data_IF_024989430934
#
_entry.id   IF_024989430934
#
_cell.length_a   1.000
_cell.length_b   1.000
_cell.length_c   1.000
_cell.angle_alpha   90.00
_cell.angle_beta   90.00
_cell.angle_gamma   90.00
#
_symmetry.space_group_name_H-M   'P 1'
#
loop_
_entity.id
_entity.type
_entity.pdbx_description
1 polymer ?
#
# COMPACT_ATOMS: atom_id res chain seq x y z
N UNK A 1 -68.09 8.29 15.57
CA UNK A 1 -67.25 8.98 14.84
C UNK A 1 -66.01 8.44 15.27
N UNK A 2 -65.14 7.34 14.79
CA UNK A 2 -63.94 6.22 15.62
C UNK A 2 -63.13 7.15 14.76
N UNK A 3 -62.49 7.33 15.48
CA UNK A 3 -60.69 7.89 15.45
C UNK A 3 -60.16 7.19 14.53
N UNK A 4 -59.35 7.25 13.22
CA UNK A 4 -58.54 6.84 12.58
C UNK A 4 -56.93 7.24 12.99
N UNK A 5 -56.40 6.71 14.11
CA UNK A 5 -55.09 6.50 14.06
C UNK A 5 -54.70 5.96 13.41
N UNK A 6 -53.98 6.10 12.26
CA UNK A 6 -53.10 5.82 11.36
C UNK A 6 -51.61 5.46 12.30
N UNK A 7 -51.67 4.52 12.92
CA UNK A 7 -50.57 4.35 13.55
C UNK A 7 -49.18 3.83 12.04
N UNK A 8 -48.23 4.49 12.40
CA UNK A 8 -47.21 4.58 11.50
C UNK A 8 -46.62 3.58 11.96
N UNK A 9 -46.52 2.43 10.98
CA UNK A 9 -45.71 0.79 11.13
C UNK A 9 -44.59 1.07 11.26
N UNK A 10 -44.13 1.14 12.20
CA UNK A 10 -42.64 0.98 12.62
C UNK A 10 -41.89 -0.21 11.69
N UNK A 11 -40.86 0.30 10.60
CA UNK A 11 -40.50 -0.59 9.97
C UNK A 11 -39.27 -1.56 10.64
N UNK A 12 -39.78 -2.91 11.05
CA UNK A 12 -39.18 -3.77 11.57
C UNK A 12 -37.76 -4.69 11.23
N UNK A 13 -37.70 -5.00 9.98
CA UNK A 13 -36.80 -5.66 9.50
C UNK A 13 -36.35 -4.33 8.28
N UNK A 14 -34.48 -4.75 7.93
CA UNK A 14 -34.08 -3.60 6.81
C UNK A 14 -34.52 -3.75 5.59
N UNK A 15 -35.42 -4.82 5.20
CA UNK A 15 -36.24 -5.04 4.02
C UNK A 15 -37.37 -4.44 3.69
N UNK A 16 -37.76 -3.82 4.52
CA UNK A 16 -39.11 -2.81 4.80
C UNK A 16 -38.76 -1.63 4.24
N UNK A 17 -37.44 -0.92 4.74
CA UNK A 17 -36.87 0.39 4.18
C UNK A 17 -36.64 0.53 3.01
N UNK A 18 -36.62 1.98 2.47
CA UNK A 18 -36.54 2.07 1.11
C UNK A 18 -35.40 2.47 1.16
N UNK A 19 -34.80 1.09 -0.28
CA UNK A 19 -33.06 1.06 -0.84
C UNK A 19 -32.32 2.20 -0.64
N UNK A 20 -32.96 3.34 -0.65
CA UNK A 20 -31.70 4.74 -0.40
C UNK A 20 -31.58 5.19 1.42
N UNK A 21 -32.18 4.87 1.84
CA UNK A 21 -32.16 5.02 3.52
C UNK A 21 -30.94 3.77 3.65
N UNK A 22 -30.89 2.64 3.26
CA UNK A 22 -29.94 1.51 3.63
C UNK A 22 -29.27 1.91 2.83
N UNK A 23 -28.76 2.49 1.64
CA UNK A 23 -28.22 2.63 0.62
C UNK A 23 -27.33 3.99 1.30
N UNK A 24 -27.78 4.97 2.05
CA UNK A 24 -26.78 5.36 3.10
C UNK A 24 -26.33 5.95 4.12
N UNK A 25 -27.01 4.24 4.81
CA UNK A 25 -26.17 3.43 5.76
C UNK A 25 -24.62 2.94 5.39
N UNK A 26 -24.83 2.43 4.34
CA UNK A 26 -23.73 1.48 3.30
C UNK A 26 -22.58 2.18 3.26
N UNK A 27 -23.12 3.63 2.50
CA UNK A 27 -21.86 4.51 2.73
C UNK A 27 -21.26 5.28 4.35
N UNK A 28 -21.95 4.79 4.86
CA UNK A 28 -21.20 4.97 6.23
C UNK A 28 -19.99 3.76 6.79
N UNK A 29 -19.85 2.97 5.65
CA UNK A 29 -19.18 1.91 6.18
C UNK A 29 -17.51 1.66 5.81
N UNK A 30 -17.00 0.83 6.03
CA UNK A 30 -15.57 0.94 5.49
C UNK A 30 -15.66 -0.39 4.96
N UNK A 31 -14.33 -0.51 3.71
CA UNK A 31 -14.84 -1.50 2.89
C UNK A 31 -14.79 -2.69 3.86
N UNK A 32 -14.06 -3.13 4.73
CA UNK A 32 -14.21 -4.66 5.42
C UNK A 32 -15.58 -5.07 5.88
N UNK A 33 -16.25 -3.78 6.41
CA UNK A 33 -18.04 -3.61 6.73
C UNK A 33 -18.98 -4.24 5.73
N UNK A 34 -18.90 -3.06 4.52
CA UNK A 34 -19.67 -2.89 3.13
C UNK A 34 -19.36 -4.61 2.52
N UNK A 35 -18.18 -5.28 2.33
CA UNK A 35 -17.92 -6.35 1.75
C UNK A 35 -18.66 -7.32 2.66
N UNK A 36 -18.19 -7.67 4.16
CA UNK A 36 -19.16 -8.30 5.04
C UNK A 36 -20.82 -8.33 4.98
N UNK A 37 -21.10 -6.53 5.21
CA UNK A 37 -22.69 -6.27 5.19
C UNK A 37 -23.16 -7.11 3.66
N UNK A 38 -22.48 -7.05 2.24
CA UNK A 38 -22.96 -7.72 0.71
C UNK A 38 -22.99 -9.33 1.17
N UNK A 39 -22.35 -9.87 2.27
CA UNK A 39 -22.83 -11.53 2.25
C UNK A 39 -23.64 -11.84 3.13
N UNK A 40 -24.48 -11.19 4.15
CA UNK A 40 -25.36 -11.13 5.08
C UNK A 40 -27.14 -11.29 4.68
N UNK A 41 -27.24 -10.53 3.60
CA UNK A 41 -28.61 -10.23 3.10
C UNK A 41 -28.68 -10.20 1.64
N UNK A 42 -29.66 -10.77 0.73
CA UNK A 42 -29.60 -10.32 -0.75
C UNK A 42 -29.79 -9.01 -1.37
N UNK A 43 -30.73 -8.13 -0.23
CA UNK A 43 -31.20 -7.19 -0.38
C UNK A 43 -29.27 -6.16 -0.26
N UNK A 44 -28.59 -6.48 1.13
CA UNK A 44 -27.36 -5.73 1.10
C UNK A 44 -26.49 -6.19 -0.17
N UNK A 45 -26.63 -7.32 -0.43
CA UNK A 45 -25.39 -7.76 -1.43
C UNK A 45 -25.97 -7.19 -3.11
N UNK A 46 -27.13 -6.81 -3.15
CA UNK A 46 -27.86 -5.79 -4.65
C UNK A 46 -27.15 -4.55 -4.26
N UNK A 47 -27.21 -4.14 -2.65
CA UNK A 47 -27.14 -2.42 -2.92
C UNK A 47 -25.39 -2.37 -3.06
N UNK A 48 -24.92 -3.40 -1.85
CA UNK A 48 -22.93 -3.17 -2.14
C UNK A 48 -22.36 -3.08 -3.45
N UNK A 49 -23.10 -3.65 -4.73
CA UNK A 49 -22.75 -3.76 -5.64
C UNK A 49 -22.56 -2.63 -6.70
N UNK A 50 -23.39 -1.63 -6.20
CA UNK A 50 -23.17 -0.16 -6.89
C UNK A 50 -22.12 0.71 -7.11
N UNK A 51 -21.56 1.08 -7.85
CA UNK A 51 -20.18 1.56 -8.04
C UNK A 51 -20.16 2.76 -7.44
N UNK A 52 -20.88 3.68 -7.12
CA UNK A 52 -20.75 4.87 -6.56
C UNK A 52 -20.64 4.67 -5.17
N UNK A 53 -20.69 3.45 -4.78
CA UNK A 53 -20.41 3.26 -2.91
C UNK A 53 -18.82 3.03 -2.96
N UNK A 54 -18.36 2.06 -3.85
CA UNK A 54 -16.81 2.14 -3.77
C UNK A 54 -16.14 3.38 -4.19
N UNK A 55 -16.98 3.74 -5.30
CA UNK A 55 -15.89 5.15 -6.04
C UNK A 55 -16.12 5.92 -4.29
N UNK A 56 -16.97 6.49 -4.04
CA UNK A 56 -17.27 7.37 -2.49
C UNK A 56 -15.83 6.98 -1.97
N UNK A 57 -15.61 5.65 -1.01
CA UNK A 57 -14.79 4.48 -0.31
C UNK A 57 -13.32 4.76 -1.19
N UNK A 58 -13.18 4.98 -1.74
CA UNK A 58 -12.04 4.56 -2.64
C UNK A 58 -11.37 6.30 -2.26
N UNK A 59 -12.03 7.06 -2.92
CA UNK A 59 -11.82 8.61 -2.73
C UNK A 59 -11.45 9.15 -1.15
N UNK A 60 -12.35 8.64 -0.34
CA UNK A 60 -12.19 8.56 1.05
C UNK A 60 -10.75 8.14 1.64
N UNK A 61 -10.95 6.91 1.00
CA UNK A 61 -9.65 5.81 1.26
C UNK A 61 -7.79 6.58 1.28
N UNK A 62 -7.94 7.25 0.08
CA UNK A 62 -7.10 7.47 -0.67
C UNK A 62 -7.22 8.92 -1.52
N UNK A 63 -6.41 9.93 -0.87
CA UNK A 63 -6.88 11.29 -1.08
C UNK A 63 -6.41 11.27 -2.18
N UNK A 64 -5.11 10.81 -2.83
CA UNK A 64 -4.55 10.57 -3.92
C UNK A 64 -5.18 10.56 -5.36
N UNK A 65 -6.45 9.54 -5.13
CA UNK A 65 -7.39 9.00 -6.44
C UNK A 65 -8.20 10.55 -7.04
N UNK A 66 -7.92 11.11 -5.86
CA UNK A 66 -8.43 12.63 -6.87
C UNK A 66 -7.61 13.26 -7.89
N UNK A 67 -6.55 12.91 -7.91
CA UNK A 67 -5.42 13.55 -9.16
C UNK A 67 -6.70 12.99 -10.24
N UNK A 68 -6.51 14.12 -11.39
CA UNK A 68 -7.40 14.00 -12.59
C UNK A 68 -7.17 12.76 -13.54
N UNK A 69 -5.69 12.19 -13.51
CA UNK A 69 -5.53 10.90 -14.02
C UNK A 69 -5.74 9.60 -13.36
N UNK A 70 -6.19 9.56 -12.79
CA UNK A 70 -6.79 8.43 -11.68
C UNK A 70 -8.35 8.35 -12.14
N UNK A 71 -8.94 9.71 -11.90
CA UNK A 71 -10.27 9.57 -12.01
C UNK A 71 -10.50 9.16 -13.25
N UNK A 72 -9.66 9.48 -14.02
CA UNK A 72 -10.25 9.20 -15.60
C UNK A 72 -9.72 7.36 -16.01
N UNK A 73 -8.58 6.81 -15.19
CA UNK A 73 -8.13 5.79 -14.77
C UNK A 73 -8.98 4.42 -14.61
N UNK A 74 -9.14 4.96 -13.31
CA UNK A 74 -10.24 4.02 -12.16
C UNK A 74 -11.53 3.23 -12.81
N UNK A 75 -12.18 4.14 -13.60
CA UNK A 75 -13.39 3.97 -14.33
C UNK A 75 -13.00 2.94 -15.59
N UNK A 76 -12.16 2.61 -16.14
CA UNK A 76 -11.78 1.63 -17.14
C UNK A 76 -11.27 0.40 -16.68
N UNK A 77 -11.26 0.35 -15.03
CA UNK A 77 -10.91 -0.89 -14.37
C UNK A 77 -12.22 -1.86 -14.33
N UNK A 78 -12.04 -3.45 -14.41
CA UNK A 78 -12.69 -4.57 -14.24
C UNK A 78 -13.65 -3.55 -13.11
N UNK A 79 -15.08 -4.03 -13.19
CA UNK A 79 -15.64 -3.25 -11.89
C UNK A 79 -15.29 -1.93 -11.07
N UNK A 80 -14.46 -1.44 -11.95
CA UNK A 80 -14.21 0.33 -11.70
C UNK A 80 -13.43 -0.02 -10.20
N UNK A 81 -14.10 1.19 -9.43
CA UNK A 81 -13.22 1.26 -8.03
C UNK A 81 -13.19 -0.03 -6.93
N UNK A 82 -13.94 -0.89 -7.48
CA UNK A 82 -14.50 -2.47 -6.67
C UNK A 82 -13.37 -2.56 -7.01
N UNK A 83 -12.75 -3.01 -7.88
CA UNK A 83 -11.55 -3.92 -8.17
C UNK A 83 -10.17 -3.15 -7.83
N UNK A 84 -10.34 -2.12 -8.02
CA UNK A 84 -9.23 -1.08 -7.27
C UNK A 84 -9.10 -1.53 -5.88
N UNK A 85 -10.36 -1.58 -5.34
CA UNK A 85 -10.27 -1.44 -3.08
C UNK A 85 -9.96 -2.95 -3.34
N UNK A 86 -9.91 -3.82 -4.05
CA UNK A 86 -9.74 -5.36 -3.59
C UNK A 86 -7.98 -5.58 -3.97
N UNK A 87 -7.70 -4.99 -5.03
CA UNK A 87 -6.14 -5.05 -4.85
C UNK A 87 -5.44 -3.82 -3.93
N UNK A 88 -5.96 -2.77 -3.78
CA UNK A 88 -4.73 -2.03 -2.95
C UNK A 88 -5.30 -2.42 -1.34
N UNK A 89 -6.42 -2.83 -1.03
CA UNK A 89 -6.95 -3.44 0.06
C UNK A 89 -7.57 -5.21 0.58
N UNK A 90 -6.98 -5.54 1.02
CA UNK A 90 -6.04 -5.16 2.44
C UNK A 90 -4.96 -4.91 2.18
N UNK A 91 -4.19 -4.19 2.74
CA UNK A 91 -2.54 -3.95 3.17
C UNK A 91 -2.57 -5.55 2.80
N UNK A 92 -0.95 -6.08 1.93
CA UNK A 92 -0.32 -6.85 1.94
C UNK A 92 -0.21 -7.68 3.17
N UNK A 93 -0.75 -9.00 3.52
CA UNK A 93 0.00 -9.72 4.67
C UNK A 93 1.68 -10.44 3.89
N UNK A 94 2.17 -10.63 4.83
CA UNK A 94 3.43 -11.11 4.64
C UNK A 94 3.01 -12.72 3.97
N UNK A 95 3.35 -13.17 2.56
CA UNK A 95 3.11 -14.73 2.16
C UNK A 95 2.40 -14.72 0.80
N UNK A 96 2.15 -13.63 0.64
CA UNK A 96 1.17 -13.58 -0.94
C UNK A 96 1.90 -12.89 -2.42
N UNK A 97 2.78 -13.48 -2.57
CA UNK A 97 3.76 -13.19 -3.54
C UNK A 97 4.14 -14.39 -4.70
N UNK A 98 3.31 -14.05 -5.71
CA UNK A 98 3.61 -15.26 -6.65
C UNK A 98 4.80 -15.39 -7.59
N UNK A 99 5.08 -16.50 -8.13
CA UNK A 99 6.47 -16.37 -9.19
C UNK A 99 5.99 -15.57 -10.33
N UNK A 100 7.52 -14.56 -10.41
CA UNK A 100 7.34 -13.97 -11.50
C UNK A 100 7.56 -14.60 -13.02
N UNK A 101 6.48 -14.91 -13.76
CA UNK A 101 6.36 -15.13 -15.01
C UNK A 101 6.86 -13.89 -15.75
N UNK A 102 7.69 -13.85 -16.76
CA UNK A 102 8.36 -13.41 -17.75
C UNK A 102 7.67 -11.87 -18.58
N UNK A 103 6.78 -11.74 -18.09
CA UNK A 103 5.93 -10.96 -19.32
C UNK A 103 6.90 -9.41 -19.09
N UNK A 104 6.41 -8.55 -20.17
CA UNK A 104 7.76 -7.44 -20.61
C UNK A 104 6.81 -6.43 -19.38
N UNK A 105 7.79 -5.23 -18.28
CA UNK A 105 7.29 -4.75 -17.81
C UNK A 105 6.52 -3.52 -18.77
N UNK A 106 4.98 -2.74 -18.10
CA UNK A 106 3.90 -2.44 -18.25
C UNK A 106 5.22 -0.78 -19.56
N UNK A 107 3.99 -0.03 -20.37
CA UNK A 107 4.49 1.38 -20.77
C UNK A 107 4.89 2.11 -19.55
N UNK A 108 3.91 1.87 -18.23
CA UNK A 108 3.95 3.23 -17.95
C UNK A 108 2.92 2.49 -16.40
N UNK A 109 3.77 3.28 -14.93
CA UNK A 109 3.05 2.54 -13.84
C UNK A 109 2.91 4.29 -13.51
N UNK A 110 2.03 4.30 -12.55
CA UNK A 110 1.13 5.31 -11.64
C UNK A 110 1.78 4.52 -10.32
N UNK A 111 2.02 5.78 -9.55
CA UNK A 111 2.23 5.32 -7.73
C UNK A 111 1.35 6.60 -7.15
N UNK A 112 0.46 6.11 -6.46
CA UNK A 112 -0.74 6.44 -5.67
C UNK A 112 0.14 6.70 -4.26
N UNK A 113 0.65 8.08 -3.35
CA UNK A 113 0.99 8.10 -1.96
C UNK A 113 0.38 8.80 -1.22
N UNK A 114 -0.55 8.44 0.15
CA UNK A 114 -0.96 9.00 0.69
C UNK A 114 -0.52 8.45 2.20
N UNK A 115 0.20 9.90 3.10
CA UNK A 115 0.65 9.56 4.32
C UNK A 115 -0.11 10.34 5.44
N UNK A 116 -1.15 9.55 6.45
CA UNK A 116 -1.84 9.87 7.31
C UNK A 116 -1.32 9.95 8.59
N UNK A 117 -2.08 10.72 9.78
CA UNK A 117 -1.70 11.25 11.13
C UNK A 117 -3.06 11.18 11.52
N UNK A 118 -3.53 10.11 12.67
CA UNK A 118 -5.24 9.91 13.25
C UNK A 118 -5.97 10.30 12.16
N UNK A 119 -5.72 9.97 10.98
CA UNK A 119 -6.91 10.00 9.70
C UNK A 119 -6.70 11.07 8.72
N UNK A 120 -6.06 11.90 9.36
CA UNK A 120 -5.76 13.21 8.15
C UNK A 120 -4.81 13.00 7.51
N UNK A 121 -5.23 12.96 5.89
CA UNK A 121 -3.96 13.15 5.15
C UNK A 121 -2.42 14.50 5.21
N UNK A 122 -1.57 14.15 5.65
CA UNK A 122 -0.33 14.77 6.00
C UNK A 122 0.71 14.80 4.34
N UNK A 123 0.56 13.99 3.37
CA UNK A 123 0.80 13.99 2.13
C UNK A 123 -0.66 13.09 1.43
N UNK A 124 -0.54 13.69 -0.29
CA UNK A 124 -1.14 12.76 -0.93
C UNK A 124 -0.19 13.73 -2.21
N UNK A 125 0.00 12.76 -2.78
CA UNK A 125 0.79 12.39 -4.32
C UNK A 125 0.72 11.63 -5.44
N UNK A 126 0.65 11.97 -7.00
CA UNK A 126 0.62 10.89 -7.57
C UNK A 126 1.77 11.68 -8.36
N UNK A 127 2.36 10.24 -8.86
CA UNK A 127 3.90 9.92 -9.70
C UNK A 127 4.05 9.00 -11.06
N UNK A 128 4.56 9.33 -11.68
CA UNK A 128 4.46 7.91 -13.28
C UNK A 128 6.14 7.59 -13.41
N UNK A 129 6.23 6.23 -13.77
CA UNK A 129 7.40 6.37 -14.00
C UNK A 129 7.42 5.47 -15.28
N UNK A 130 8.25 5.63 -16.28
CA UNK A 130 8.18 4.78 -17.27
C UNK A 130 9.05 3.63 -17.01
N UNK A 131 8.91 2.26 -16.53
CA UNK A 131 9.87 1.16 -16.55
C UNK A 131 10.83 0.22 -17.20
N UNK A 132 10.68 0.90 -18.76
CA UNK A 132 11.37 0.71 -20.04
C UNK A 132 12.06 1.39 -19.77
N UNK A 133 12.34 2.84 -19.77
CA UNK A 133 13.38 4.22 -19.94
C UNK A 133 14.31 3.56 -18.82
N UNK A 134 15.68 4.20 -19.32
CA UNK A 134 17.08 3.87 -18.92
C UNK A 134 17.28 4.61 -17.67
N UNK A 135 17.75 4.15 -16.64
CA UNK A 135 17.47 3.65 -14.94
C UNK A 135 16.35 3.50 -14.78
N UNK A 136 15.25 2.14 -14.81
CA UNK A 136 14.07 1.98 -14.78
C UNK A 136 14.53 1.52 -13.16
N UNK A 137 14.67 2.29 -12.16
CA UNK A 137 14.05 1.88 -10.82
C UNK A 137 13.05 2.14 -10.77
N UNK A 138 11.96 1.57 -9.65
CA UNK A 138 10.71 1.89 -8.43
C UNK A 138 11.02 3.69 -8.24
N UNK A 139 10.33 4.25 -8.40
CA UNK A 139 10.57 5.50 -7.81
C UNK A 139 11.02 5.98 -6.49
N UNK A 140 12.66 6.48 -6.86
CA UNK A 140 12.91 6.49 -5.62
C UNK A 140 13.26 7.67 -4.48
N UNK A 141 12.23 8.62 -4.45
CA UNK A 141 11.73 9.55 -4.04
C UNK A 141 10.68 9.88 -4.67
N UNK A 142 9.71 10.21 -3.15
CA UNK A 142 8.13 11.29 -3.86
C UNK A 142 7.94 12.31 -3.34
N UNK A 143 9.02 12.88 -2.43
CA UNK A 143 9.15 14.30 -2.01
C UNK A 143 10.38 14.97 -2.92
N UNK A 144 9.03 16.51 -2.68
CA UNK A 144 10.09 17.56 -2.66
C UNK A 144 9.88 18.20 -1.31
N UNK A 145 10.54 18.89 -0.76
CA UNK A 145 11.02 18.97 0.81
C UNK A 145 9.74 19.91 1.18
N UNK A 146 9.06 19.68 1.72
CA UNK A 146 7.44 20.34 1.62
C UNK A 146 7.46 20.63 3.16
N UNK A 147 7.37 21.91 3.40
CA UNK A 147 6.95 21.85 5.20
C UNK A 147 5.60 21.19 5.01
N UNK A 148 4.70 19.87 5.31
CA UNK A 148 3.83 19.30 5.66
C UNK A 148 3.39 20.56 6.75
N UNK A 149 2.01 21.03 6.51
CA UNK A 149 2.05 21.90 7.71
C UNK A 149 1.26 20.73 8.64
N UNK A 150 1.71 20.42 9.28
CA UNK A 150 1.14 20.10 10.89
C UNK A 150 -0.60 20.51 10.98
N UNK A 151 -1.62 19.83 11.56
CA UNK A 151 -2.70 21.29 11.35
C UNK A 151 -2.78 21.68 12.32
N UNK A 152 -2.09 22.93 12.89
CA UNK A 152 -2.99 23.36 13.91
C UNK A 152 -4.25 23.50 14.05
N UNK A 153 -4.94 22.70 14.95
CA UNK A 153 -6.31 22.65 15.14
C UNK A 153 -6.64 22.94 16.88
N UNK A 154 -6.59 23.87 17.15
CA UNK A 154 -6.88 24.70 18.38
C UNK A 154 -7.13 23.64 19.58
N UNK A 155 -6.64 23.90 20.80
CA UNK A 155 -7.07 23.99 22.19
C UNK A 155 -7.58 22.59 22.41
N UNK A 156 -6.24 21.33 22.54
CA UNK A 156 -7.00 20.29 23.26
C UNK A 156 -5.06 19.60 23.61
N UNK A 157 -5.56 19.93 25.03
CA UNK A 157 -4.31 19.30 25.80
C UNK A 157 -4.52 18.04 25.53
N UNK A 158 -3.62 17.34 24.88
CA UNK A 158 -3.11 15.98 24.17
C UNK A 158 -1.71 15.57 24.49
N UNK A 159 -1.09 15.16 25.79
CA UNK A 159 -0.10 14.90 26.09
C UNK A 159 1.21 14.78 24.17
N UNK A 160 2.13 15.37 24.18
CA UNK A 160 3.18 14.74 23.68
C UNK A 160 3.66 13.53 23.74
N UNK A 161 3.30 12.41 23.00
CA UNK A 161 4.16 11.09 23.30
C UNK A 161 4.60 10.67 21.81
N UNK A 162 3.25 10.26 21.38
CA UNK A 162 3.27 9.26 20.12
C UNK A 162 3.12 9.46 18.87
N UNK A 163 3.42 10.65 18.43
CA UNK A 163 2.88 11.21 16.85
C UNK A 163 3.93 10.10 15.75
N UNK A 164 4.81 9.43 15.79
CA UNK A 164 5.06 8.64 15.10
C UNK A 164 4.73 7.37 14.63
N UNK A 165 3.96 6.57 16.19
CA UNK A 165 3.82 5.81 15.90
C UNK A 165 2.25 5.32 14.82
N UNK A 166 1.79 6.64 15.39
CA UNK A 166 0.56 7.32 14.84
C UNK A 166 0.23 6.84 13.26
N UNK A 167 1.36 7.61 12.72
CA UNK A 167 1.57 7.58 11.02
C UNK A 167 1.10 6.22 10.18
N UNK A 168 0.09 6.17 9.34
CA UNK A 168 -0.27 5.55 8.16
C UNK A 168 0.27 6.10 6.95
N UNK A 169 0.80 4.70 6.31
CA UNK A 169 1.10 5.02 5.14
C UNK A 169 0.42 4.42 3.89
N UNK A 170 0.19 4.49 2.82
CA UNK A 170 -0.86 4.27 1.51
C UNK A 170 0.59 4.35 0.33
N UNK A 171 0.94 3.59 -0.19
CA UNK A 171 2.39 3.52 -1.59
C UNK A 171 1.70 2.23 -2.73
N UNK A 172 0.17 3.02 -3.21
CA UNK A 172 -0.02 2.22 -3.94
C UNK A 172 0.34 1.97 -5.63
N UNK A 173 1.01 1.11 -6.38
CA UNK A 173 1.41 1.00 -7.10
C UNK A 173 0.05 0.82 -8.79
N UNK A 174 0.11 0.94 -9.37
CA UNK A 174 -0.82 0.83 -10.82
C UNK A 174 -0.52 0.63 -11.84
N UNK A 175 -1.12 -0.20 -12.32
CA UNK A 175 -0.41 -0.10 -14.18
C UNK A 175 -2.03 -0.19 -14.69
N UNK A 176 -1.82 1.40 -15.55
CA UNK A 176 -2.84 1.64 -16.40
C UNK A 176 -3.22 0.61 -17.34
N UNK A 177 -1.87 -0.26 -18.13
CA UNK A 177 -2.18 -1.18 -19.29
C UNK A 177 -3.08 -2.77 -18.63
N UNK A 178 -2.52 -3.05 -17.73
CA UNK A 178 -3.21 -4.23 -16.73
C UNK A 178 -4.51 -3.61 -16.01
N UNK A 179 -4.93 -2.80 -15.36
CA UNK A 179 -5.81 -2.30 -15.22
C UNK A 179 -5.81 -3.05 -13.41
N UNK A 180 -4.35 -3.13 -13.09
CA UNK A 180 -4.07 -3.66 -12.02
C UNK A 180 -3.62 -2.78 -10.76
N UNK A 181 -3.96 -3.12 -9.49
CA UNK A 181 -3.38 -2.21 -8.17
C UNK A 181 -2.57 -3.49 -7.06
N UNK A 182 -1.64 -2.41 -6.71
CA UNK A 182 -0.76 -3.23 -5.72
C UNK A 182 -0.49 -2.23 -4.54
N UNK A 183 -0.78 -2.30 -2.61
CA UNK A 183 -0.14 -1.62 -2.28
C UNK A 183 1.07 -2.09 -1.59
N UNK A 184 2.36 -1.36 -1.57
CA UNK A 184 3.54 -1.41 -1.23
C UNK A 184 3.55 -1.34 0.09
N UNK A 185 2.81 -0.60 0.97
CA UNK A 185 2.95 -0.33 2.77
C UNK A 185 2.46 -1.46 3.28
N UNK A 186 3.00 -1.34 4.72
CA UNK A 186 2.06 -2.12 5.66
C UNK A 186 1.03 -1.72 6.13
N UNK A 187 0.73 -0.65 6.10
CA UNK A 187 -0.29 0.40 6.50
C UNK A 187 0.63 1.45 7.92
N UNK A 188 0.69 0.15 8.93
CA UNK A 188 1.73 0.90 10.33
C UNK A 188 2.99 0.55 10.18
N UNK A 189 3.51 1.30 10.74
CA UNK A 189 5.59 1.22 10.52
C UNK A 189 6.11 0.17 11.24
N UNK A 190 6.68 -0.56 10.80
CA UNK A 190 7.34 -2.00 11.23
C UNK A 190 9.12 -1.04 12.02
N UNK A 191 8.90 -0.24 12.13
CA UNK A 191 10.42 0.27 12.43
C UNK A 191 10.58 1.49 12.96
N UNK A 192 10.24 2.24 13.91
CA UNK A 192 10.51 3.90 14.19
C UNK A 192 12.06 3.69 14.82
N UNK A 193 13.02 4.88 14.31
CA UNK A 193 14.36 5.14 14.68
C UNK A 193 14.30 6.52 14.47
N UNK A 194 14.93 7.01 15.97
CA UNK A 194 15.07 8.58 16.26
C UNK A 194 16.59 8.75 16.25
N UNK A 195 17.21 9.79 15.35
CA UNK A 195 18.07 9.78 15.21
C UNK A 195 19.18 11.06 16.35
N UNK A 196 19.72 10.38 17.19
CA UNK A 196 20.44 11.16 18.68
C UNK A 196 20.62 12.46 18.52
N UNK A 197 21.41 12.68 17.62
CA UNK A 197 22.15 14.00 17.52
C UNK A 197 21.04 14.86 17.03
N UNK A 198 20.35 14.47 15.66
CA UNK A 198 19.64 15.66 14.77
C UNK A 198 18.07 15.39 15.19
N UNK A 199 17.81 14.53 16.43
CA UNK A 199 16.44 14.87 16.27
C UNK A 199 15.58 14.04 15.45
N UNK A 200 15.76 13.56 13.87
CA UNK A 200 15.24 13.22 12.96
C UNK A 200 14.55 12.08 13.42
N UNK A 201 13.65 11.41 12.55
CA UNK A 201 12.83 10.33 13.19
C UNK A 201 12.33 9.76 11.41
N UNK A 202 12.85 8.44 11.65
CA UNK A 202 12.87 7.27 10.27
C UNK A 202 11.80 6.51 10.92
N UNK A 203 10.65 6.69 10.08
CA UNK A 203 9.88 5.64 9.55
C UNK A 203 9.96 4.41 8.55
N UNK A 204 9.69 2.88 8.91
CA UNK A 204 9.88 2.52 7.69
C UNK A 204 8.27 1.46 7.55
N UNK A 205 8.20 1.38 6.38
CA UNK A 205 6.41 0.36 6.06
C UNK A 205 7.35 -0.39 5.21
N UNK A 206 7.12 -1.88 5.54
CA UNK A 206 7.69 -2.75 4.62
C UNK A 206 6.77 -3.95 4.16
N UNK A 207 6.62 -4.35 3.17
CA UNK A 207 6.24 -5.39 1.98
C UNK A 207 7.48 -6.63 1.46
N UNK A 208 6.51 -8.16 2.26
CA UNK A 208 7.47 -8.86 1.75
C UNK A 208 7.13 -9.47 0.29
N UNK A 209 8.21 -9.61 -0.62
CA UNK A 209 8.47 -9.78 -2.21
C UNK A 209 8.74 -11.00 -2.33
N UNK A 210 7.94 -11.52 -3.13
CA UNK A 210 8.88 -13.20 -3.54
C UNK A 210 7.75 -14.30 -2.81
N UNK A 211 8.58 -15.55 -3.47
CA UNK A 211 7.40 -16.90 -2.51
C UNK A 211 8.41 -17.16 -0.94
N UNK A 212 9.58 -16.57 -1.36
CA UNK A 212 10.69 -17.01 -0.45
C UNK A 212 11.08 -16.49 0.49
N UNK A 213 10.45 -14.72 0.62
CA UNK A 213 10.31 -13.31 1.06
C UNK A 213 11.96 -12.89 0.80
N UNK A 214 12.19 -13.57 -0.52
CA UNK A 214 13.66 -12.74 -0.93
C UNK A 214 13.81 -11.34 -1.05
N UNK A 215 13.14 -10.45 -1.05
CA UNK A 215 13.38 -9.17 -1.21
C UNK A 215 11.99 -8.53 -0.17
N UNK A 216 12.11 -7.04 -0.34
CA UNK A 216 10.75 -6.51 0.24
C UNK A 216 10.87 -5.41 -0.09
N UNK A 217 9.67 -4.76 -0.82
CA UNK A 217 9.10 -3.08 -0.93
C UNK A 217 9.56 -2.50 0.28
N UNK A 218 10.29 -1.48 0.67
CA UNK A 218 10.24 -0.61 1.81
C UNK A 218 10.30 0.72 1.43
N UNK A 219 9.05 1.58 2.37
CA UNK A 219 8.76 2.88 1.98
C UNK A 219 8.96 3.47 3.29
N UNK A 220 10.24 4.56 3.09
CA UNK A 220 11.46 5.68 4.00
C UNK A 220 10.63 6.91 3.78
N UNK A 221 10.39 6.79 5.57
CA UNK A 221 9.92 8.34 5.12
C UNK A 221 10.49 8.59 6.97
N UNK A 222 11.01 10.26 6.46
CA UNK A 222 11.77 10.81 7.33
C UNK A 222 11.29 11.75 7.82
N UNK A 223 11.17 12.21 9.09
CA UNK A 223 10.23 13.79 9.75
C UNK A 223 11.19 14.35 10.49
N UNK A 224 11.72 15.61 10.65
CA UNK A 224 12.01 16.34 11.39
C UNK A 224 11.81 16.98 12.39
N UNK A 225 12.30 16.95 13.57
CA UNK A 225 11.79 17.62 14.53
C UNK A 225 11.60 19.48 14.09
N UNK A 226 10.10 19.63 14.28
CA UNK A 226 9.67 21.14 13.71
C UNK A 226 10.20 22.31 15.00
N UNK A 227 11.24 21.99 15.47
CA UNK A 227 11.66 23.17 16.51
C UNK A 227 10.70 23.61 18.14
N UNK A 228 10.11 24.45 17.77
CA UNK A 228 9.40 25.15 19.04
C UNK A 228 8.01 24.98 18.44
N UNK A 229 7.47 24.12 17.60
CA UNK A 229 6.12 23.34 17.59
C UNK A 229 6.10 22.04 17.46
N UNK A 230 5.14 21.31 18.36
CA UNK A 230 4.92 19.88 18.05
C UNK A 230 4.40 19.54 16.93
N UNK A 231 5.09 20.24 15.60
CA UNK A 231 4.66 19.74 14.18
C UNK A 231 5.76 18.74 13.59
N UNK A 232 5.44 17.56 13.31
CA UNK A 232 6.52 16.48 12.95
C UNK A 232 6.22 17.10 11.38
N UNK A 233 7.90 17.74 10.98
CA UNK A 233 7.99 18.46 9.25
C UNK A 233 8.32 17.16 8.56
N UNK A 234 7.43 16.79 7.46
CA UNK A 234 8.02 15.86 6.61
C UNK A 234 9.29 16.18 5.64
N UNK A 235 10.38 15.32 5.59
CA UNK A 235 11.51 15.79 4.56
C UNK A 235 11.54 15.10 3.82
N UNK A 236 11.49 13.89 3.69
CA UNK A 236 11.01 12.64 2.74
C UNK A 236 10.61 11.34 2.86
N UNK A 237 9.86 10.88 1.48
CA UNK A 237 9.15 9.68 1.57
C UNK A 237 9.66 9.21 0.46
N UNK A 238 10.45 7.88 0.39
CA UNK A 238 10.77 7.28 -0.43
C UNK A 238 10.71 5.39 -0.64
N UNK A 239 10.94 5.40 -1.69
CA UNK A 239 10.52 3.78 -1.77
C UNK A 239 11.58 2.97 -2.41
N UNK A 240 12.02 1.80 -2.01
CA UNK A 240 13.34 1.24 -1.89
C UNK A 240 12.79 -0.32 -2.26
N UNK A 241 13.73 -1.37 -3.08
CA UNK A 241 13.47 -3.02 -3.23
C UNK A 241 14.26 -3.44 -2.00
N UNK A 242 14.60 -3.96 -1.00
CA UNK A 242 15.51 -4.41 -0.92
C UNK A 242 15.49 -6.03 -0.50
N UNK A 243 16.98 -6.86 -0.96
CA UNK A 243 16.99 -8.50 -0.57
C UNK A 243 17.29 -8.34 1.13
N UNK A 244 17.37 -9.84 1.17
CA UNK A 244 17.05 -10.19 2.63
C UNK A 244 18.06 -9.67 3.45
N UNK A 245 19.41 -9.26 2.93
CA UNK A 245 20.25 -8.84 3.87
C UNK A 245 20.01 -7.35 3.85
N UNK A 246 19.42 -6.35 3.35
CA UNK A 246 18.41 -5.05 3.47
C UNK A 246 19.60 -4.30 2.44
N UNK A 247 19.83 -4.44 1.47
CA UNK A 247 20.65 -3.86 0.13
C UNK A 247 19.85 -3.62 -1.04
N UNK A 248 19.63 -2.69 -1.25
CA UNK A 248 18.66 -2.25 -2.43
C UNK A 248 19.24 -2.78 -3.60
N UNK A 249 18.26 -3.61 -4.09
CA UNK A 249 18.03 -3.76 -5.62
C UNK A 249 17.88 -3.06 -6.64
N UNK A 250 18.30 -2.80 -7.56
CA UNK A 250 18.05 -1.66 -8.30
C UNK A 250 17.94 -2.05 -9.83
N UNK A 251 17.46 -1.58 -10.49
CA UNK A 251 17.10 -1.64 -12.24
C UNK A 251 16.23 -2.62 -12.43
N UNK A 252 16.15 -3.72 -13.25
CA UNK A 252 14.71 -4.57 -13.58
C UNK A 252 14.72 -5.31 -12.69
N UNK A 253 15.73 -5.78 -11.74
CA UNK A 253 15.43 -6.96 -10.69
C UNK A 253 14.24 -6.69 -9.81
N UNK A 254 14.32 -4.77 -9.55
CA UNK A 254 13.24 -4.55 -8.42
C UNK A 254 12.02 -4.27 -9.13
N UNK A 255 12.35 -3.99 -10.48
CA UNK A 255 10.58 -4.20 -11.30
C UNK A 255 10.13 -5.82 -11.40
N UNK A 256 10.72 -6.83 -11.84
CA UNK A 256 10.20 -7.74 -11.72
C UNK A 256 9.19 -8.60 -10.41
N UNK A 257 9.91 -8.23 -9.56
CA UNK A 257 9.78 -8.05 -7.91
C UNK A 257 8.36 -7.72 -7.62
N UNK A 258 8.29 -6.30 -8.13
CA UNK A 258 7.39 -5.48 -7.92
C UNK A 258 5.84 -5.41 -8.57
N UNK A 259 6.32 -6.36 -9.73
CA UNK A 259 5.07 -6.43 -10.93
C UNK A 259 4.72 -8.15 -10.59
N UNK A 260 5.41 -8.72 -10.17
CA UNK A 260 4.93 -10.23 -8.96
C UNK A 260 3.75 -10.01 -8.26
N UNK A 261 3.50 -8.75 -7.93
CA UNK A 261 2.52 -8.47 -6.83
C UNK A 261 1.27 -8.60 -7.39
N UNK A 262 1.15 -8.37 -8.29
CA UNK A 262 -0.13 -8.65 -9.41
C UNK A 262 -0.55 -9.60 -9.38
N UNK A 263 -0.04 -10.95 -9.35
CA UNK A 263 -0.56 -12.30 -9.31
C UNK A 263 -0.90 -12.64 -7.84
N UNK A 264 -0.52 -12.56 -6.93
CA UNK A 264 -1.35 -12.64 -5.78
C UNK A 264 -2.78 -12.79 -5.36
N UNK A 265 -3.50 -13.02 -6.62
CA UNK A 265 -5.15 -12.73 -6.54
C UNK A 265 -5.77 -14.44 -7.25
N UNK A 266 -5.81 -15.48 -7.06
CA UNK A 266 -6.35 -16.24 -7.80
C UNK A 266 -5.65 -17.75 -8.22
N UNK A 267 -5.45 -18.40 -7.23
CA UNK A 267 -4.51 -20.01 -7.39
C UNK A 267 -4.81 -20.49 -5.48
N UNK A 268 -5.93 -21.36 -5.64
CA UNK A 268 -5.77 -23.12 -4.78
C UNK A 268 -4.74 -23.24 -4.69
N UNK A 269 -4.92 -23.53 -3.38
CA UNK A 269 -3.02 -23.89 -2.72
C UNK A 269 -2.91 -24.98 -3.29
N UNK A 270 -1.06 -24.61 -4.65
CA UNK A 270 -1.16 -25.87 -4.99
C UNK A 270 -0.22 -26.90 -3.92
N UNK A 271 -0.84 -27.92 -3.96
CA UNK A 271 -0.22 -29.62 -3.48
C UNK A 271 1.19 -29.28 -3.68
N UNK A 272 1.88 -29.05 -2.86
CA UNK A 272 3.81 -29.56 -2.08
C UNK A 272 3.64 -30.89 -3.32
N UNK A 273 4.47 -30.89 -4.57
CA UNK A 273 5.16 -31.58 -5.41
C UNK A 273 6.50 -31.63 -4.67
N UNK A 274 6.68 -32.47 -3.94
CA UNK A 274 8.36 -32.63 -3.19
C UNK A 274 9.07 -33.12 -4.32
N UNK A 275 9.99 -32.39 -4.85
CA UNK A 275 10.95 -33.07 -5.64
C UNK A 275 11.71 -31.76 -6.56
N UNK A 276 12.75 -31.72 -6.69
CA UNK A 276 14.35 -31.77 -7.47
C UNK A 276 14.01 -29.59 -7.85
N UNK A 277 15.10 -29.26 -7.54
CA UNK A 277 16.60 -29.75 -7.94
C UNK A 277 17.31 -28.46 -6.80
N UNK A 278 18.52 -29.13 -5.96
CA UNK A 278 19.56 -28.27 -5.12
C UNK A 278 20.42 -27.84 -5.76
N UNK A 279 20.51 -26.21 -6.23
CA UNK A 279 21.47 -25.93 -7.12
C UNK A 279 22.65 -25.66 -5.92
N UNK A 280 23.91 -26.12 -5.62
CA UNK A 280 24.71 -25.79 -4.64
C UNK A 280 25.39 -24.97 -4.75
N UNK A 281 25.87 -23.77 -4.68
CA UNK A 281 27.25 -22.75 -4.84
C UNK A 281 28.34 -22.93 -3.96
N UNK A 282 29.06 -23.68 -4.51
CA UNK A 282 30.86 -23.94 -3.79
C UNK A 282 31.13 -22.50 -4.09
N UNK A 283 31.57 -22.31 -2.61
CA UNK A 283 32.29 -21.07 -2.25
C UNK A 283 33.89 -20.72 -2.78
N UNK A 284 33.75 -19.30 -3.76
CA UNK A 284 35.43 -19.15 -4.55
C UNK A 284 36.05 -18.73 -3.07
N UNK A 285 36.76 -19.05 -2.05
CA UNK A 285 37.94 -19.01 -0.56
C UNK A 285 38.69 -18.82 -1.87
N UNK A 286 39.15 -17.08 -1.37
CA UNK A 286 40.78 -16.55 -1.39
C UNK A 286 41.41 -17.15 -0.72
N UNK A 287 42.61 -17.67 -1.38
CA UNK A 287 43.27 -18.51 -0.74
C UNK A 287 45.12 -17.49 -0.99
N UNK A 288 45.53 -16.90 -0.06
CA UNK A 288 46.63 -16.80 -0.03
C UNK A 288 47.72 -17.96 -0.58
N UNK A 289 48.74 -17.52 -1.46
CA UNK A 289 50.29 -18.22 -1.42
C UNK A 289 51.09 -17.29 -0.56
N UNK A 290 51.53 -17.80 0.40
CA UNK A 290 53.27 -17.60 1.18
C UNK A 290 53.92 -18.11 0.03
N UNK A 291 55.33 -17.68 0.53
CA UNK A 291 56.54 -17.77 -0.89
C UNK A 291 56.91 -19.77 -0.09
N UNK A 292 57.55 -19.82 -1.10
CA UNK A 292 59.03 -20.93 -1.02
C UNK A 292 59.85 -20.92 -1.83
N UNK A 293 61.39 -20.35 -0.83
CA UNK A 293 62.43 -20.03 -1.36
C UNK A 293 62.86 -22.14 -1.85
N UNK A 294 63.56 -21.76 -3.39
CA UNK A 294 64.75 -23.28 -3.01
C UNK A 294 65.52 -22.52 -4.07
N UNK A 295 67.00 -23.02 -3.58
CA UNK A 295 68.48 -23.27 -3.92
C UNK A 295 68.76 -23.68 -4.81
N UNK A 296 70.01 -23.42 -5.63
CA UNK A 296 70.41 -24.77 -6.36
C UNK A 296 70.41 -24.42 -7.92
N UNK A 297 71.56 -24.31 -8.60
CA UNK A 297 72.88 -24.39 -8.54
C UNK A 297 73.97 -23.20 -8.93
#
# INVERSE_FOLDING_TARGET
MAAGEGGAAAARSLEELHPDVVTSVLRLLDGRSLAAASCSAPLLRALSVQPHLWESLCLRAWPSLHHHRLRSLLPCFPHSHRSFFSDAYPYPHPGSAAVPSPEPPPPALVWAVDLFHGGEPLLSRVMETDPRGPGSSAPRSASTPSTARGCGGGGGAGRGGDLPESLELSWVVIDPARRRAANLSSRRPVSVKRHWYTGEIHLRFAVVLGEDGAAAAVASVTCGSGGATTMLQLREVSLTVEDADGKCLTGRHSLVLLLGLWRGGGGAPARRLAGATQITWRGGGRGRRRGSERRRS
#
